data_IF_476136795732
#
_entry.id   IF_476136795732
#
_cell.length_a   1.000
_cell.length_b   1.000
_cell.length_c   1.000
_cell.angle_alpha   90.00
_cell.angle_beta   90.00
_cell.angle_gamma   90.00
#
_symmetry.space_group_name_H-M   'P 1'
#
loop_
_entity.id
_entity.type
_entity.pdbx_description
1 polymer ?
#
# COMPACT_ATOMS: atom_id res chain seq x y z
N UNK A 1 -16.90 -10.18 4.67
CA UNK A 1 -15.86 -11.22 4.24
C UNK A 1 -15.06 -10.62 3.72
N UNK A 2 -13.70 -10.95 4.32
CA UNK A 2 -12.22 -9.92 4.03
C UNK A 2 -12.46 -9.43 2.47
N UNK A 3 -11.84 -8.42 2.59
CA UNK A 3 -11.39 -7.92 1.03
C UNK A 3 -10.52 -8.67 -0.08
N UNK A 4 -9.61 -9.45 0.75
CA UNK A 4 -8.80 -10.72 -0.18
C UNK A 4 -9.40 -12.03 0.27
N UNK A 5 -9.29 -12.79 -0.96
CA UNK A 5 -9.26 -14.26 -0.50
C UNK A 5 -8.51 -14.58 0.26
N UNK A 6 -8.65 -15.68 1.10
CA UNK A 6 -7.79 -16.23 2.15
C UNK A 6 -5.99 -16.66 1.09
N UNK A 7 -6.16 -17.32 0.35
CA UNK A 7 -4.97 -17.96 -0.57
C UNK A 7 -4.32 -16.28 -0.87
N UNK A 8 -5.01 -15.50 -1.24
CA UNK A 8 -4.27 -14.14 -2.22
C UNK A 8 -3.50 -13.42 -0.71
N UNK A 9 -4.13 -13.41 0.33
CA UNK A 9 -3.57 -12.56 1.55
C UNK A 9 -2.24 -13.36 1.71
N UNK A 10 -2.24 -14.59 2.10
CA UNK A 10 -1.32 -15.36 2.08
C UNK A 10 -0.30 -15.46 1.13
N UNK A 11 -0.43 -15.09 0.17
CA UNK A 11 0.63 -15.31 -1.17
C UNK A 11 0.95 -14.09 -1.29
N UNK A 12 -0.05 -12.87 -0.71
CA UNK A 12 0.85 -11.72 -0.74
C UNK A 12 1.32 -11.24 0.37
N UNK A 13 1.32 -11.39 1.60
CA UNK A 13 2.07 -11.53 2.36
C UNK A 13 3.18 -12.27 2.60
N UNK A 14 3.21 -13.41 2.24
CA UNK A 14 4.91 -14.57 1.73
C UNK A 14 6.03 -13.59 0.97
N UNK A 15 5.25 -12.91 -0.59
CA UNK A 15 6.04 -12.06 -1.10
C UNK A 15 6.68 -10.85 -0.22
N UNK A 16 5.42 -10.14 0.64
CA UNK A 16 6.04 -8.83 1.22
C UNK A 16 7.21 -9.37 2.17
N UNK A 17 6.77 -10.66 2.89
CA UNK A 17 7.91 -11.09 3.83
C UNK A 17 9.47 -10.86 3.56
N UNK A 18 9.13 -11.71 2.33
CA UNK A 18 10.60 -11.99 1.65
C UNK A 18 11.20 -10.96 0.73
N UNK A 19 10.29 -10.16 0.54
CA UNK A 19 11.24 -8.62 -0.31
C UNK A 19 11.51 -7.52 0.84
N UNK A 20 10.65 -7.88 2.22
CA UNK A 20 11.70 -6.83 3.12
C UNK A 20 12.84 -7.91 3.79
N UNK A 21 12.66 -8.99 3.92
CA UNK A 21 14.09 -9.83 4.17
C UNK A 21 15.06 -9.41 3.25
N UNK A 22 15.10 -9.74 2.12
CA UNK A 22 15.83 -9.04 0.76
C UNK A 22 16.37 -7.91 1.00
N UNK A 23 15.55 -6.90 1.04
CA UNK A 23 15.99 -5.73 0.56
C UNK A 23 15.94 -4.40 1.84
N UNK A 24 15.23 -4.90 3.37
CA UNK A 24 14.84 -4.14 4.31
C UNK A 24 13.47 -3.08 4.37
N UNK A 25 12.91 -3.12 2.81
CA UNK A 25 12.19 -2.49 2.79
C UNK A 25 11.29 -2.27 3.05
N UNK A 26 9.98 -2.16 4.10
CA UNK A 26 8.70 -2.68 4.49
C UNK A 26 7.47 -1.81 3.05
N UNK A 27 6.94 -3.15 2.68
CA UNK A 27 5.72 -2.60 1.90
C UNK A 27 4.03 -2.91 2.74
N UNK A 28 3.39 -1.85 3.10
CA UNK A 28 2.39 -2.83 3.88
C UNK A 28 1.14 -2.73 2.57
N UNK A 29 0.36 -3.59 2.65
CA UNK A 29 -1.11 -3.53 2.16
C UNK A 29 -2.19 -3.15 3.14
N UNK A 30 -3.28 -1.91 3.06
CA UNK A 30 -4.02 -2.01 3.95
C UNK A 30 -5.58 -1.75 3.32
N UNK A 31 -6.33 -2.29 3.65
CA UNK A 31 -7.89 -2.82 3.22
C UNK A 31 -8.77 -2.15 3.89
N UNK A 32 -9.55 -1.11 3.80
CA UNK A 32 -10.71 -0.60 4.26
C UNK A 32 -12.33 -0.48 4.14
N UNK A 33 -12.63 -0.71 4.68
CA UNK A 33 -14.49 -0.64 3.82
C UNK A 33 -14.54 1.00 3.49
N UNK A 34 -14.13 1.84 4.54
CA UNK A 34 -14.53 3.17 3.95
C UNK A 34 -13.77 4.16 4.41
N UNK A 35 -13.36 5.36 4.21
CA UNK A 35 -12.76 6.54 5.03
C UNK A 35 -13.57 7.41 5.40
N UNK A 36 -14.80 6.87 5.87
CA UNK A 36 -15.40 8.02 6.74
C UNK A 36 -15.56 9.51 6.54
N UNK A 37 -15.50 9.87 5.02
CA UNK A 37 -15.46 11.09 4.27
C UNK A 37 -14.14 12.13 5.01
N UNK A 38 -12.89 11.57 5.24
CA UNK A 38 -11.94 11.29 5.04
C UNK A 38 -11.40 12.23 3.96
N UNK A 39 -10.43 12.45 3.46
CA UNK A 39 -9.80 12.45 2.94
C UNK A 39 -7.82 11.38 2.88
N UNK A 40 -8.47 10.59 1.31
CA UNK A 40 -7.34 9.41 1.74
C UNK A 40 -6.21 9.83 1.84
N UNK A 41 -5.78 11.01 1.30
CA UNK A 41 -3.97 11.38 1.43
C UNK A 41 -3.51 11.93 3.36
N UNK A 42 -5.03 12.15 3.92
CA UNK A 42 -4.48 12.75 5.01
C UNK A 42 -4.63 11.17 5.63
N UNK A 43 -5.41 10.52 5.41
CA UNK A 43 -6.02 8.96 6.33
C UNK A 43 -4.13 8.29 6.08
N UNK A 44 -3.94 7.88 4.37
CA UNK A 44 -2.82 7.20 4.66
C UNK A 44 -1.53 7.57 5.49
N UNK A 45 -1.48 8.74 5.60
CA UNK A 45 0.10 9.75 5.93
C UNK A 45 -0.34 8.92 7.88
N UNK A 46 -1.39 9.01 8.58
CA UNK A 46 -1.98 9.00 9.75
C UNK A 46 -1.23 7.61 9.89
N UNK A 47 -1.97 6.80 8.79
CA UNK A 47 -1.86 5.20 8.95
C UNK A 47 -0.63 4.79 9.11
N UNK A 48 0.11 5.17 7.88
CA UNK A 48 1.89 4.94 8.14
C UNK A 48 2.20 5.47 9.08
N UNK A 49 2.35 6.21 9.90
CA UNK A 49 3.12 7.00 11.16
C UNK A 49 2.12 6.03 12.02
N UNK A 50 1.07 5.62 12.42
CA UNK A 50 0.52 5.53 13.27
C UNK A 50 1.37 3.63 12.97
N UNK A 51 1.29 3.18 12.22
CA UNK A 51 2.17 1.57 12.25
C UNK A 51 3.57 2.04 12.00
N UNK A 52 4.23 2.88 12.21
CA UNK A 52 5.27 2.82 11.91
C UNK A 52 6.16 2.44 10.87
N UNK A 53 5.50 2.07 9.87
CA UNK A 53 6.15 1.57 8.72
C UNK A 53 7.03 2.16 8.46
N UNK A 54 8.40 1.22 8.05
CA UNK A 54 9.89 1.24 7.74
C UNK A 54 10.88 1.54 8.99
N UNK A 55 11.83 1.68 8.69
CA UNK A 55 13.07 1.48 9.99
C UNK A 55 13.39 2.78 10.34
N UNK A 56 13.57 3.15 10.99
CA UNK A 56 13.72 4.38 12.03
C UNK A 56 15.10 4.58 11.33
N UNK A 57 14.76 5.84 10.91
CA UNK A 57 16.04 6.49 10.37
C UNK A 57 16.16 5.96 8.65
N UNK A 58 15.49 5.33 8.18
CA UNK A 58 16.04 4.91 6.55
C UNK A 58 14.66 4.71 5.60
N UNK A 59 13.64 5.87 6.55
CA UNK A 59 12.40 6.06 5.30
C UNK A 59 12.37 5.29 4.32
N UNK A 60 12.12 3.92 4.21
CA UNK A 60 12.60 2.80 3.45
C UNK A 60 11.21 2.31 3.70
N UNK A 61 9.76 2.31 3.89
CA UNK A 61 8.42 2.60 4.13
C UNK A 61 7.52 2.73 3.24
N UNK A 62 6.64 1.83 2.81
CA UNK A 62 5.47 2.06 1.49
C UNK A 62 4.24 1.64 1.85
N UNK A 63 3.13 2.50 1.83
CA UNK A 63 1.37 1.81 2.14
C UNK A 63 0.88 1.84 1.04
N UNK A 64 0.29 0.90 0.29
CA UNK A 64 -0.88 0.62 -0.36
C UNK A 64 -2.37 0.62 0.44
N UNK A 65 -2.72 2.13 -0.06
CA UNK A 65 -4.44 1.82 1.20
C UNK A 65 -5.29 1.99 -0.17
N UNK A 66 -6.05 0.71 0.44
CA UNK A 66 -7.46 0.57 0.04
C UNK A 66 -9.08 1.24 0.43
N UNK A 67 -9.58 1.83 -0.04
CA UNK A 67 -10.77 2.39 0.71
C UNK A 67 -11.62 1.70 -0.35
N UNK A 68 -12.52 0.52 -0.07
CA UNK A 68 -13.05 -0.45 -1.05
C UNK A 68 -14.64 0.94 -1.67
N UNK A 69 -15.35 1.25 -0.19
CA UNK A 69 -16.52 2.48 -0.64
C UNK A 69 -16.52 2.88 -1.25
N UNK A 70 -15.65 3.53 -0.84
CA UNK A 70 -15.29 5.14 -2.01
C UNK A 70 -14.19 4.85 -3.10
N UNK A 71 -13.97 3.80 -3.38
CA UNK A 71 -13.49 3.26 -4.97
C UNK A 71 -11.97 4.25 -4.68
N UNK A 72 -11.50 4.52 -3.70
CA UNK A 72 -10.09 5.40 -3.87
C UNK A 72 -9.61 4.49 -3.12
N UNK A 73 -7.97 4.94 -3.62
CA UNK A 73 -6.54 3.76 -3.67
C UNK A 73 -5.66 4.80 -3.45
N UNK A 74 -4.51 4.89 -2.64
CA UNK A 74 -3.43 5.56 -2.38
C UNK A 74 -2.17 4.72 -2.37
N UNK A 75 -0.93 4.78 -2.65
CA UNK A 75 0.31 4.61 -2.51
C UNK A 75 1.21 6.32 -1.81
N UNK A 76 1.96 5.35 -0.16
CA UNK A 76 2.67 6.61 -0.08
C UNK A 76 3.41 5.67 0.02
N UNK A 77 4.91 6.66 0.03
CA UNK A 77 6.48 5.81 -0.19
C UNK A 77 7.06 6.83 0.64
N UNK A 78 8.48 6.66 1.43
CA UNK A 78 9.11 6.93 2.12
C UNK A 78 9.93 7.49 1.64
N UNK A 79 10.96 8.57 1.82
CA UNK A 79 12.21 9.39 0.89
C UNK A 79 13.57 8.27 0.65
N UNK A 80 13.63 6.99 1.61
CA UNK A 80 14.29 5.81 1.31
C UNK A 80 14.01 5.31 0.18
N UNK A 81 13.18 4.88 0.06
CA UNK A 81 12.73 4.40 -1.58
C UNK A 81 12.69 4.49 -2.56
N UNK A 82 12.84 6.32 -2.66
CA UNK A 82 12.65 6.42 -4.06
C UNK A 82 13.74 5.99 -5.09
N UNK A 83 14.92 5.64 -4.96
CA UNK A 83 16.05 4.86 -5.90
C UNK A 83 14.84 3.59 -6.30
N UNK A 84 14.24 3.28 -5.57
CA UNK A 84 13.50 1.63 -6.25
C UNK A 84 12.22 1.73 -6.47
N UNK A 85 11.64 2.71 -6.15
CA UNK A 85 9.54 2.70 -6.56
C UNK A 85 10.18 4.66 -6.18
N UNK A 86 10.18 5.24 -7.37
CA UNK A 86 9.48 6.48 -7.32
C UNK A 86 7.85 6.64 -7.21
N UNK A 87 7.81 8.19 -7.32
CA UNK A 87 6.08 8.82 -7.19
C UNK A 87 5.38 8.38 -8.70
N UNK A 88 6.53 8.95 -9.55
CA UNK A 88 5.85 8.38 -10.60
C UNK A 88 5.80 6.86 -11.57
N UNK A 89 6.72 6.38 -10.65
CA UNK A 89 6.25 4.55 -11.00
C UNK A 89 5.34 4.13 -10.15
N UNK A 90 4.73 4.84 -9.05
CA UNK A 90 4.06 4.71 -7.94
C UNK A 90 2.32 4.39 -8.61
N UNK A 91 2.44 5.73 -8.91
CA UNK A 91 1.22 6.46 -10.05
C UNK A 91 1.09 5.62 -11.10
N UNK A 92 1.92 4.88 -11.96
CA UNK A 92 1.78 3.98 -13.09
C UNK A 92 1.15 3.41 -12.56
N UNK A 93 1.60 1.85 -11.56
CA UNK A 93 1.43 1.23 -11.22
C UNK A 93 -0.16 1.21 -10.29
N UNK A 94 -0.63 2.22 -9.82
CA UNK A 94 -1.45 2.72 -9.27
C UNK A 94 -2.52 3.09 -10.84
N UNK A 95 -2.31 3.56 -11.49
CA UNK A 95 -3.45 3.35 -12.48
C UNK A 95 -3.45 2.66 -13.77
N UNK A 96 -2.40 1.88 -13.76
CA UNK A 96 -2.15 0.70 -14.90
C UNK A 96 -2.41 -0.14 -14.68
N UNK A 97 -2.52 -0.80 -13.22
CA UNK A 97 -1.87 -1.89 -12.62
C UNK A 97 -3.49 -2.44 -11.76
N UNK A 98 -3.27 -1.57 -11.02
CA UNK A 98 -4.24 -1.54 -8.97
C UNK A 98 -5.82 -1.31 -9.88
N UNK A 99 -5.97 0.16 -10.52
CA UNK A 99 -7.15 0.66 -10.46
C UNK A 99 -8.15 -0.16 -11.68
N UNK A 100 -7.15 -0.61 -12.67
CA UNK A 100 -8.38 -1.96 -13.83
C UNK A 100 -8.80 -3.07 -12.93
N UNK A 101 -7.44 -3.49 -12.49
CA UNK A 101 -7.97 -4.54 -11.41
C UNK A 101 -8.85 -4.69 -10.61
N UNK A 102 -8.98 -3.67 -10.05
CA UNK A 102 -10.10 -3.07 -9.07
C UNK A 102 -11.15 -2.81 -9.36
N UNK A 103 -11.38 -2.20 -10.92
CA UNK A 103 -12.19 -2.10 -11.70
C UNK A 103 -13.40 -3.11 -12.09
N UNK A 104 -12.46 -4.66 -12.01
CA UNK A 104 -12.81 -5.89 -13.02
C UNK A 104 -13.32 -6.67 -11.93
N UNK A 105 -13.09 -6.02 -10.29
CA UNK A 105 -13.24 -7.06 -9.06
C UNK A 105 -12.25 -8.41 -8.95
N UNK A 106 -11.31 -8.20 -9.33
CA UNK A 106 -10.05 -9.07 -9.22
C UNK A 106 -9.51 -8.97 -8.29
#
# INVERSE_FOLDING_TARGET
GGMLSYGAKESLTNLLEAYEQATTNQIVVATIPSLENEEIEQFSIRLADAWQIGQAGKDNGAILLIARDDRRMRIEIGYGLEGVINDARAGDILRDVLIPAFQRGD
#
